data_IF_748826047260
#
_entry.id   IF_748826047260
#
_cell.length_a   1.000
_cell.length_b   1.000
_cell.length_c   1.000
_cell.angle_alpha   90.00
_cell.angle_beta   90.00
_cell.angle_gamma   90.00
#
_symmetry.space_group_name_H-M   'P 1'
#
loop_
_entity.id
_entity.type
_entity.pdbx_description
1 polymer ?
#
# COMPACT_ATOMS: atom_id res chain seq x y z
N UNK A 1 47.19 -44.58 -28.30
CA UNK A 1 45.63 -44.16 -27.91
C UNK A 1 45.63 -43.36 -26.54
N UNK A 2 45.17 -42.51 -27.23
CA UNK A 2 44.67 -41.48 -27.73
C UNK A 2 43.86 -40.00 -27.10
N UNK A 3 44.92 -39.15 -26.82
CA UNK A 3 44.46 -37.75 -26.24
C UNK A 3 43.82 -36.95 -27.50
N UNK A 4 42.63 -37.17 -27.59
CA UNK A 4 41.58 -36.82 -28.15
C UNK A 4 40.46 -36.56 -27.12
N UNK A 5 39.93 -35.68 -26.33
CA UNK A 5 39.22 -34.37 -26.67
C UNK A 5 38.90 -33.58 -25.23
N UNK A 6 40.32 -32.24 -25.63
CA UNK A 6 40.73 -31.44 -24.18
C UNK A 6 39.69 -30.31 -24.50
N UNK A 7 39.11 -30.07 -25.64
CA UNK A 7 38.59 -29.02 -26.14
C UNK A 7 36.79 -28.87 -25.97
N UNK A 8 36.41 -30.44 -26.69
CA UNK A 8 35.24 -30.84 -26.62
C UNK A 8 34.44 -30.80 -25.07
N UNK A 9 35.42 -31.35 -24.05
CA UNK A 9 35.16 -31.57 -22.54
C UNK A 9 34.86 -29.71 -22.59
N UNK A 10 35.40 -28.89 -22.72
CA UNK A 10 35.64 -27.80 -22.19
C UNK A 10 34.28 -26.98 -23.08
N UNK A 11 34.09 -27.00 -24.10
CA UNK A 11 32.99 -26.49 -24.91
C UNK A 11 31.27 -27.25 -23.99
N UNK A 12 31.49 -28.46 -23.99
CA UNK A 12 30.48 -28.78 -23.03
C UNK A 12 30.62 -28.70 -21.58
N UNK A 13 31.52 -28.13 -20.87
CA UNK A 13 31.44 -27.21 -19.81
C UNK A 13 30.96 -26.32 -19.62
N UNK A 14 31.79 -25.13 -20.75
CA UNK A 14 30.65 -23.76 -20.77
C UNK A 14 29.65 -24.06 -21.14
N UNK A 15 29.15 -24.83 -22.20
CA UNK A 15 27.70 -25.23 -22.67
C UNK A 15 26.59 -25.28 -21.04
N UNK A 16 27.56 -26.58 -20.58
CA UNK A 16 26.31 -26.74 -18.91
C UNK A 16 26.67 -25.69 -18.20
N UNK A 17 27.57 -24.67 -18.00
CA UNK A 17 27.81 -23.38 -16.93
C UNK A 17 26.84 -22.45 -17.91
N UNK A 18 26.88 -22.30 -18.87
CA UNK A 18 25.35 -21.18 -19.71
C UNK A 18 23.90 -22.07 -19.34
N UNK A 19 24.40 -23.02 -19.80
CA UNK A 19 22.39 -23.85 -19.62
C UNK A 19 22.19 -23.57 -17.72
N UNK A 20 23.34 -23.69 -16.66
CA UNK A 20 23.20 -23.45 -15.68
C UNK A 20 22.81 -21.92 -15.00
N UNK A 21 23.50 -21.24 -15.70
CA UNK A 21 23.44 -19.74 -16.03
C UNK A 21 22.00 -18.64 -16.36
N UNK A 22 21.41 -20.12 -17.43
CA UNK A 22 20.17 -19.65 -17.87
C UNK A 22 18.88 -20.03 -17.26
N UNK A 23 18.84 -20.63 -15.96
CA UNK A 23 18.08 -20.44 -14.92
C UNK A 23 18.55 -20.25 -13.46
N UNK A 24 19.43 -18.85 -13.87
CA UNK A 24 19.08 -18.25 -12.90
C UNK A 24 18.71 -17.15 -12.98
N UNK A 25 17.68 -17.48 -12.85
CA UNK A 25 16.28 -16.35 -12.72
C UNK A 25 16.21 -15.45 -11.57
N UNK A 26 15.91 -14.57 -12.05
CA UNK A 26 16.54 -13.21 -10.92
C UNK A 26 15.66 -13.26 -9.29
N UNK A 27 15.47 -14.78 -8.97
CA UNK A 27 14.72 -15.05 -7.98
C UNK A 27 16.27 -15.83 -7.10
N UNK A 28 17.24 -16.35 -7.30
CA UNK A 28 18.31 -16.63 -6.80
C UNK A 28 18.79 -15.59 -6.30
N UNK A 29 19.05 -14.66 -6.55
CA UNK A 29 20.01 -13.74 -6.10
C UNK A 29 19.26 -13.34 -5.12
N UNK A 30 17.72 -13.07 -5.01
CA UNK A 30 16.80 -12.48 -4.12
C UNK A 30 17.03 -13.64 -2.96
N UNK A 31 16.78 -14.93 -3.09
CA UNK A 31 16.75 -16.15 -2.17
C UNK A 31 17.75 -16.11 -1.83
N UNK A 32 19.18 -15.98 -1.86
CA UNK A 32 20.46 -15.46 -1.55
C UNK A 32 20.95 -14.63 -0.56
N UNK A 33 20.19 -13.33 -0.89
CA UNK A 33 20.13 -11.84 0.04
C UNK A 33 19.04 -12.37 1.19
N UNK A 34 18.02 -12.89 0.85
CA UNK A 34 17.00 -13.07 1.82
C UNK A 34 17.74 -13.93 2.93
N UNK A 35 18.05 -15.24 2.70
CA UNK A 35 18.93 -15.99 3.17
C UNK A 35 19.99 -15.24 4.18
N UNK A 36 21.02 -14.18 3.27
CA UNK A 36 21.61 -13.55 4.37
C UNK A 36 21.36 -12.77 5.52
N UNK A 37 20.18 -11.98 4.95
CA UNK A 37 19.35 -11.39 5.09
C UNK A 37 18.75 -11.76 6.74
N UNK A 38 18.33 -12.98 6.51
CA UNK A 38 17.61 -13.84 7.98
C UNK A 38 18.61 -14.27 8.52
N UNK A 39 20.14 -14.56 8.23
CA UNK A 39 20.68 -15.19 8.62
C UNK A 39 21.43 -14.26 9.82
N UNK A 40 21.67 -12.71 9.06
CA UNK A 40 22.47 -11.85 9.53
C UNK A 40 21.28 -11.17 11.16
N UNK A 41 19.83 -11.27 10.88
CA UNK A 41 18.85 -10.98 11.79
C UNK A 41 19.04 -12.21 12.84
N UNK A 42 19.04 -13.53 12.33
CA UNK A 42 18.86 -14.38 13.65
C UNK A 42 20.50 -14.61 14.29
N UNK A 43 21.16 -13.87 13.92
CA UNK A 43 22.69 -13.88 14.38
C UNK A 43 22.52 -12.65 15.29
N UNK A 44 21.87 -11.44 14.81
CA UNK A 44 21.91 -9.96 15.47
C UNK A 44 21.11 -9.78 16.47
N UNK A 45 19.95 -10.74 16.42
CA UNK A 45 18.49 -10.01 17.34
C UNK A 45 17.79 -11.29 17.78
N UNK A 46 16.85 -11.29 18.90
CA UNK A 46 16.35 -12.30 19.91
C UNK A 46 15.02 -12.61 19.06
N UNK A 47 14.74 -14.08 19.76
CA UNK A 47 13.80 -14.79 19.15
C UNK A 47 12.72 -14.05 18.29
N UNK A 48 12.21 -14.77 17.00
CA UNK A 48 11.17 -15.02 16.19
C UNK A 48 10.32 -13.91 16.94
N UNK A 49 9.54 -14.52 17.95
CA UNK A 49 8.42 -13.72 18.70
C UNK A 49 9.12 -12.44 19.34
N UNK A 50 10.00 -12.23 19.48
CA UNK A 50 10.04 -10.41 20.07
C UNK A 50 10.10 -9.76 18.58
N UNK A 51 10.69 -10.28 17.67
CA UNK A 51 10.54 -9.18 16.35
C UNK A 51 9.06 -9.09 15.96
N UNK A 52 8.51 -9.91 16.13
CA UNK A 52 7.28 -10.45 15.07
C UNK A 52 6.49 -9.30 16.06
N UNK A 53 6.33 -9.02 17.67
CA UNK A 53 6.50 -8.23 18.61
C UNK A 53 6.49 -6.80 18.22
N UNK A 54 7.53 -6.31 17.99
CA UNK A 54 8.28 -5.28 17.21
C UNK A 54 7.57 -4.63 16.03
N UNK A 55 7.70 -6.00 15.38
CA UNK A 55 6.91 -5.53 13.66
C UNK A 55 5.22 -5.16 13.86
N UNK A 56 4.77 -6.07 15.03
CA UNK A 56 3.18 -5.75 15.54
C UNK A 56 2.75 -3.89 16.07
N UNK A 57 3.96 -3.77 16.56
CA UNK A 57 3.75 -2.33 17.46
C UNK A 57 3.64 -1.23 16.03
N UNK A 58 5.41 -1.46 15.24
CA UNK A 58 5.15 -0.69 14.18
C UNK A 58 4.38 -0.45 13.41
N UNK A 59 3.60 -1.87 13.02
CA UNK A 59 2.36 -1.75 11.69
C UNK A 59 0.99 -0.59 12.72
N UNK A 60 0.88 -1.14 14.14
CA UNK A 60 0.22 -0.17 14.77
C UNK A 60 0.29 0.85 14.94
N UNK A 61 1.60 1.61 15.08
CA UNK A 61 2.19 2.56 15.07
C UNK A 61 2.74 3.34 13.50
N UNK A 62 2.31 2.60 12.41
CA UNK A 62 2.42 3.18 11.63
C UNK A 62 0.61 3.59 11.15
N UNK A 63 -0.27 3.04 11.23
CA UNK A 63 -1.81 3.27 11.58
C UNK A 63 -1.89 4.38 12.39
N UNK A 64 -1.35 4.43 13.80
CA UNK A 64 -1.75 5.15 14.32
C UNK A 64 -1.72 6.97 13.73
N UNK A 65 0.31 6.63 12.83
CA UNK A 65 0.83 7.73 12.49
C UNK A 65 0.08 7.83 10.73
N UNK A 66 -1.09 7.89 10.82
CA UNK A 66 -1.98 7.89 9.61
C UNK A 66 -1.28 9.33 8.83
N UNK A 67 -0.97 9.55 7.39
CA UNK A 67 -1.12 10.82 7.04
C UNK A 67 -2.29 11.64 7.08
N UNK A 68 -2.19 12.62 7.20
CA UNK A 68 -2.88 13.62 7.16
C UNK A 68 -4.03 13.37 6.12
N UNK A 69 -3.24 13.30 4.70
CA UNK A 69 -4.32 13.16 3.56
C UNK A 69 -5.05 11.73 3.80
N UNK A 70 -4.14 10.46 4.32
CA UNK A 70 -4.91 9.72 4.33
C UNK A 70 -6.18 8.98 5.54
N UNK A 71 -6.18 10.51 6.34
CA UNK A 71 -6.69 10.53 7.23
C UNK A 71 -8.61 11.65 6.63
N UNK A 72 -8.00 12.26 5.55
CA UNK A 72 -9.12 13.29 4.73
C UNK A 72 -9.60 12.77 3.82
N UNK A 73 -8.89 11.61 3.35
CA UNK A 73 -9.56 10.64 2.49
C UNK A 73 -10.81 9.58 3.03
N UNK A 74 -10.07 9.13 4.22
CA UNK A 74 -10.97 8.48 5.04
C UNK A 74 -12.23 9.18 5.31
N UNK A 75 -12.17 9.50 5.78
CA UNK A 75 -13.31 10.96 6.27
C UNK A 75 -14.19 10.82 5.00
N UNK A 76 -13.50 11.56 4.55
CA UNK A 76 -14.24 11.97 2.88
C UNK A 76 -15.29 10.44 2.49
N UNK A 77 -14.68 9.28 2.13
CA UNK A 77 -15.15 8.69 1.97
C UNK A 77 -16.93 7.93 2.61
N UNK A 78 -16.71 8.20 4.00
CA UNK A 78 -17.30 8.23 5.42
C UNK A 78 -18.42 9.06 5.27
N UNK A 79 -18.43 10.14 4.47
CA UNK A 79 -19.41 10.86 4.12
C UNK A 79 -20.65 10.38 3.67
N UNK A 80 -22.03 11.18 3.34
CA UNK A 80 -23.40 10.70 2.94
C UNK A 80 -22.88 11.22 1.31
N UNK A 81 -23.33 10.47 0.10
CA UNK A 81 -22.61 10.97 -1.46
C UNK A 81 -22.96 11.47 -1.65
N UNK A 82 -23.96 12.46 -1.22
CA UNK A 82 -24.83 14.32 -1.70
C UNK A 82 -23.57 14.71 -1.25
N UNK A 83 -23.11 14.82 -0.08
CA UNK A 83 -22.09 15.75 0.95
C UNK A 83 -20.87 15.65 0.45
N UNK A 84 -20.40 13.75 -0.40
CA UNK A 84 -18.81 13.88 -0.44
C UNK A 84 -18.92 14.71 -2.18
N UNK A 85 -19.48 14.59 -3.00
CA UNK A 85 -19.77 14.86 -4.30
C UNK A 85 -19.75 16.53 -4.14
N UNK A 86 -20.37 16.93 -3.55
CA UNK A 86 -20.22 18.24 -2.88
C UNK A 86 -18.99 18.69 -2.07
N UNK A 87 -18.35 17.87 -1.39
CA UNK A 87 -17.00 18.12 -0.71
C UNK A 87 -15.61 17.66 -1.68
N UNK A 88 -16.17 17.05 -2.84
CA UNK A 88 -14.80 16.89 -3.89
C UNK A 88 -14.55 17.93 -5.01
N UNK A 89 -15.66 18.92 -4.93
CA UNK A 89 -15.41 20.28 -5.58
C UNK A 89 -14.49 21.43 -5.18
N UNK A 90 -14.50 21.64 -3.24
CA UNK A 90 -13.87 22.17 -2.80
C UNK A 90 -12.74 22.10 -2.39
N UNK A 91 -11.93 23.06 -2.53
CA UNK A 91 -9.97 22.51 -1.85
C UNK A 91 -10.28 22.64 -0.10
N UNK A 92 -9.51 21.74 0.17
CA UNK A 92 -9.50 21.25 1.42
C UNK A 92 -8.30 21.10 1.88
N UNK A 93 -7.32 21.77 3.07
CA UNK A 93 -6.14 21.81 3.61
C UNK A 93 -5.51 20.61 4.71
N UNK A 94 -6.85 21.11 5.61
CA UNK A 94 -6.85 20.33 6.61
C UNK A 94 -8.12 19.29 7.38
N UNK A 95 -7.84 18.55 7.95
CA UNK A 95 -9.18 17.75 8.88
C UNK A 95 -10.09 18.71 9.48
N UNK A 96 -9.47 19.89 9.79
CA UNK A 96 -10.54 20.95 10.40
C UNK A 96 -11.48 21.68 9.78
N UNK A 97 -10.93 21.87 8.47
CA UNK A 97 -11.77 22.78 7.03
C UNK A 97 -12.47 21.67 6.40
N UNK A 98 -12.56 20.49 6.31
CA UNK A 98 -12.81 19.20 5.68
C UNK A 98 -14.21 19.03 6.93
N UNK A 99 -14.23 18.68 7.97
CA UNK A 99 -15.25 18.70 8.93
C UNK A 99 -16.33 20.04 9.07
N UNK A 100 -15.68 21.13 9.26
CA UNK A 100 -16.57 22.15 9.25
C UNK A 100 -17.10 22.99 7.85
N UNK A 101 -16.84 22.46 6.50
CA UNK A 101 -17.81 22.74 5.41
C UNK A 101 -18.81 21.38 5.62
N UNK A 102 -18.29 19.94 5.46
CA UNK A 102 -18.93 18.96 5.77
C UNK A 102 -20.25 19.19 6.39
N UNK A 103 -20.28 19.52 7.92
CA UNK A 103 -20.98 19.86 8.59
C UNK A 103 -21.94 21.09 8.21
N UNK A 104 -21.56 22.10 7.83
CA UNK A 104 -22.16 22.72 7.09
C UNK A 104 -23.06 22.48 5.72
N UNK A 105 -22.73 22.03 4.59
CA UNK A 105 -23.73 21.36 3.34
C UNK A 105 -24.56 20.22 4.68
N UNK A 106 -24.44 19.27 5.13
CA UNK A 106 -25.50 18.57 5.89
C UNK A 106 -26.52 19.57 6.53
N UNK A 107 -26.06 20.67 7.56
CA UNK A 107 -27.23 21.55 7.62
C UNK A 107 -27.68 22.36 6.48
N UNK A 108 -27.35 22.42 5.33
CA UNK A 108 -27.91 23.01 4.59
C UNK A 108 -28.93 22.00 3.77
N UNK A 109 -28.48 20.69 3.56
CA UNK A 109 -29.46 19.79 3.10
C UNK A 109 -30.67 19.50 3.70
N UNK A 110 -30.26 19.20 5.20
CA UNK A 110 -31.46 19.27 6.03
C UNK A 110 -32.39 20.36 6.55
N UNK A 111 -32.05 21.76 6.17
CA UNK A 111 -33.11 23.10 5.96
C UNK A 111 -33.79 22.86 4.35
N UNK A 112 -33.31 22.53 3.37
CA UNK A 112 -33.78 22.42 2.06
C UNK A 112 -34.30 21.28 1.73
N UNK A 113 -34.65 20.15 2.30
CA UNK A 113 -34.71 18.75 2.39
C UNK A 113 -36.46 18.91 2.60
N UNK A 114 -36.78 19.95 3.63
CA UNK A 114 -38.26 20.14 4.29
C UNK A 114 -39.22 21.44 3.18
N UNK A 115 -38.58 21.88 1.88
CA UNK A 115 -39.39 23.01 1.51
C UNK A 115 -40.26 22.32 0.31
N UNK A 116 -41.59 21.29 1.05
CA UNK A 116 -42.71 21.30 -0.03
C UNK A 116 -42.75 22.55 0.09
N UNK A 117 -42.75 22.88 -1.67
CA UNK A 117 -43.34 24.41 -2.37
C UNK A 117 -44.92 24.30 -1.59
N UNK A 118 -45.52 24.88 -1.58
CA UNK A 118 -47.20 25.13 -1.30
C UNK A 118 -47.49 25.22 -2.66
N UNK A 119 -48.13 24.10 -3.30
CA UNK A 119 -48.67 24.88 -5.03
C UNK A 119 -49.58 25.42 -4.43
N UNK A 120 -49.76 26.40 -4.81
CA UNK A 120 -50.25 27.97 -4.86
C UNK A 120 -51.38 27.40 -6.57
N UNK A 121 -51.85 26.37 -6.22
CA UNK A 121 -53.82 26.14 -6.71
C UNK A 121 -54.27 27.48 -7.23
N UNK A 122 -54.19 28.00 -8.05
CA UNK A 122 -55.01 29.27 -8.26
C UNK A 122 -55.87 28.81 -9.09
N UNK A 123 -57.28 29.24 -9.13
CA UNK A 123 -58.52 29.11 -9.80
C UNK A 123 -59.21 27.58 -9.90
#
# INVERSE_FOLDING_TARGET
MGSHQSADDYYDWELKVKQNLDCFNCEDLVKVKLIAFYKKIYQSSRCIEEYSKEKEVTLVIAQIVETQETIMTRFLHGLNRDIQDIMELHDYTSISTLVHQASKVESQLRMHGNKSYPTTSSN
#
